data_IF_234686291313
#
_entry.id   IF_234686291313
#
_cell.length_a   1.000
_cell.length_b   1.000
_cell.length_c   1.000
_cell.angle_alpha   90.00
_cell.angle_beta   90.00
_cell.angle_gamma   90.00
#
_symmetry.space_group_name_H-M   'P 1'
#
loop_
_entity.id
_entity.type
_entity.pdbx_description
1 polymer ?
#
# COMPACT_ATOMS: atom_id res chain seq x y z
N UNK A 1 -22.26 -5.66 6.97
CA UNK A 1 -21.00 -5.70 6.03
C UNK A 1 -21.64 -6.60 4.30
N UNK A 2 -21.39 -6.06 3.20
CA UNK A 2 -21.39 -6.64 2.51
C UNK A 2 -21.18 -8.08 2.44
N UNK A 3 -21.46 -9.37 2.81
CA UNK A 3 -21.14 -10.52 3.02
C UNK A 3 -20.73 -10.86 1.69
N UNK A 4 -21.05 -10.81 0.54
CA UNK A 4 -20.67 -11.04 -0.48
C UNK A 4 -18.67 -10.76 -0.91
N UNK A 5 -18.21 -9.72 -0.26
CA UNK A 5 -17.08 -9.21 -0.65
C UNK A 5 -16.07 -9.96 0.69
N UNK A 6 -16.76 -10.04 1.99
CA UNK A 6 -16.02 -11.17 3.01
C UNK A 6 -16.23 -12.50 1.94
N UNK A 7 -16.64 -13.25 1.80
CA UNK A 7 -16.57 -14.06 0.88
C UNK A 7 -15.98 -14.15 -0.41
N UNK A 8 -15.49 -12.98 -1.26
CA UNK A 8 -14.63 -12.66 -1.97
C UNK A 8 -13.00 -12.83 -1.69
N UNK A 9 -12.95 -12.26 -0.25
CA UNK A 9 -11.94 -12.02 0.01
C UNK A 9 -11.04 -13.34 1.04
N UNK A 10 -11.99 -13.72 1.44
CA UNK A 10 -11.64 -15.24 2.03
C UNK A 10 -10.62 -16.46 0.91
N UNK A 11 -10.87 -16.21 -0.62
CA UNK A 11 -9.91 -16.67 -1.35
C UNK A 11 -8.79 -16.31 -2.28
N UNK A 12 -8.67 -15.17 -1.88
CA UNK A 12 -7.25 -13.72 -2.09
C UNK A 12 -5.88 -14.86 -1.48
N UNK A 13 -5.26 -14.78 -2.60
CA UNK A 13 -4.11 -15.80 -2.16
C UNK A 13 -2.48 -14.74 -2.40
N UNK A 14 -3.10 -13.35 -3.34
CA UNK A 14 -1.96 -12.44 -3.85
C UNK A 14 -2.73 -11.47 -3.57
N UNK A 15 -2.37 -10.26 -3.53
CA UNK A 15 -2.49 -8.74 -3.01
C UNK A 15 -1.33 -7.83 -3.74
N UNK A 16 -1.79 -7.10 -5.17
CA UNK A 16 -1.18 -6.12 -5.63
C UNK A 16 -1.00 -4.82 -5.20
N UNK A 17 -0.26 -3.92 -4.92
CA UNK A 17 -0.53 -2.83 -4.89
C UNK A 17 0.08 -1.93 -5.80
N UNK A 18 -0.12 -0.64 -6.28
CA UNK A 18 0.53 0.73 -6.57
C UNK A 18 1.29 1.23 -5.76
N UNK A 19 2.29 1.86 -6.18
CA UNK A 19 3.17 2.62 -5.32
C UNK A 19 2.24 4.27 -5.26
N UNK A 20 2.51 5.04 -5.81
CA UNK A 20 2.29 6.56 -6.24
C UNK A 20 0.81 6.67 -6.41
N UNK A 21 -0.10 7.03 -4.77
CA UNK A 21 -1.02 7.30 -4.83
C UNK A 21 -1.84 5.94 -4.07
N UNK A 22 -1.31 4.84 -3.58
CA UNK A 22 -1.77 4.05 -3.00
C UNK A 22 -1.20 3.70 -1.77
N UNK A 23 0.26 3.74 -1.83
CA UNK A 23 1.18 3.46 -0.85
C UNK A 23 1.69 4.10 -0.31
N UNK A 24 1.30 5.46 -1.39
CA UNK A 24 2.27 6.82 -0.68
C UNK A 24 0.74 8.00 -1.26
N UNK A 25 0.95 9.06 -0.73
CA UNK A 25 0.10 10.14 -0.94
C UNK A 25 0.04 10.52 -2.60
N UNK A 26 1.07 9.95 -3.60
CA UNK A 26 1.46 10.39 -4.70
C UNK A 26 2.35 11.71 -4.85
N UNK A 27 2.54 12.52 -3.54
CA UNK A 27 3.87 13.41 -3.75
C UNK A 27 5.52 12.96 -3.62
N UNK A 28 5.82 13.07 -4.68
CA UNK A 28 7.55 13.61 -5.00
C UNK A 28 8.23 14.13 -4.21
N UNK A 29 8.61 13.63 -3.80
CA UNK A 29 9.86 14.99 -2.89
C UNK A 29 11.32 14.75 -3.53
N UNK A 30 11.67 16.01 -3.85
CA UNK A 30 13.00 15.69 -4.69
C UNK A 30 14.57 16.82 -4.05
N UNK A 31 15.35 16.41 -3.90
CA UNK A 31 16.41 16.76 -2.93
C UNK A 31 17.29 17.76 -4.37
N UNK A 32 17.90 18.91 -3.41
CA UNK A 32 19.02 19.39 -4.10
C UNK A 32 19.81 18.52 -5.08
N UNK A 33 20.02 17.72 -4.43
CA UNK A 33 21.32 17.05 -5.25
C UNK A 33 20.51 16.15 -6.32
N UNK A 34 18.85 16.10 -6.58
CA UNK A 34 18.36 15.44 -7.45
C UNK A 34 17.90 13.91 -6.88
N UNK A 35 17.83 13.72 -5.42
CA UNK A 35 17.43 12.64 -4.91
C UNK A 35 15.81 12.12 -4.74
N UNK A 36 14.90 11.41 -5.18
CA UNK A 36 14.09 11.61 -5.07
C UNK A 36 13.46 10.19 -3.96
N UNK A 37 12.72 11.09 -3.05
CA UNK A 37 12.68 10.71 -1.95
C UNK A 37 10.59 10.16 -1.82
N UNK A 38 10.10 9.12 -1.16
CA UNK A 38 8.61 8.76 -1.69
C UNK A 38 8.56 8.71 0.19
N UNK A 39 7.20 9.23 0.79
CA UNK A 39 6.67 8.92 1.84
C UNK A 39 6.04 7.87 1.67
N UNK A 40 6.10 6.91 3.01
CA UNK A 40 5.37 5.35 3.13
C UNK A 40 4.68 5.86 4.66
N UNK A 41 3.43 4.91 4.39
CA UNK A 41 2.58 5.04 5.71
C UNK A 41 3.43 3.86 6.74
N UNK A 42 3.69 3.96 8.30
CA UNK A 42 3.98 2.74 8.74
C UNK A 42 2.87 2.14 9.81
N UNK A 43 1.74 2.03 9.39
CA UNK A 43 0.57 1.49 9.65
C UNK A 43 0.68 0.34 8.38
N UNK A 44 0.78 1.00 7.34
CA UNK A 44 0.58 0.08 6.01
C UNK A 44 1.42 -1.16 6.03
N UNK A 45 2.82 -0.71 6.36
CA UNK A 45 3.53 -1.23 6.51
C UNK A 45 3.66 -2.67 7.34
N UNK A 46 2.86 -2.51 8.77
CA UNK A 46 2.56 -3.10 9.42
C UNK A 46 1.43 -3.98 8.72
N UNK A 47 0.32 -3.69 8.35
CA UNK A 47 -0.93 -4.73 7.55
C UNK A 47 -0.37 -5.49 6.56
N UNK A 48 0.97 -5.19 5.83
CA UNK A 48 1.44 -6.03 4.86
C UNK A 48 2.29 -6.95 5.44
N UNK A 49 2.99 -6.53 6.47
CA UNK A 49 3.55 -7.87 7.54
C UNK A 49 2.99 -8.79 8.07
N UNK A 50 0.97 -8.40 8.05
CA UNK A 50 0.11 -9.24 9.12
C UNK A 50 -0.36 -10.16 7.37
N UNK A 51 -0.52 -9.81 6.70
CA UNK A 51 -1.01 -10.67 5.48
C UNK A 51 0.10 -12.31 5.42
N UNK A 52 -0.58 -13.19 5.10
CA UNK A 52 -0.11 -14.78 5.08
C UNK A 52 -0.95 -15.18 4.35
#
# INVERSE_FOLDING_TARGET
>A
MHDDVLERMRRLRLMIFDVDGVLTDGTLYFSETGAELKAFNAQDGHGLKMLK
#
